data_IF_480229557374
#
_entry.id   IF_480229557374
#
_cell.length_a   1.000
_cell.length_b   1.000
_cell.length_c   1.000
_cell.angle_alpha   90.00
_cell.angle_beta   90.00
_cell.angle_gamma   90.00
#
_symmetry.space_group_name_H-M   'P 1'
#
loop_
_entity.id
_entity.type
_entity.pdbx_description
1 polymer ?
#
# COMPACT_ATOMS: atom_id res chain seq x y z
N UNK A 1 2.16 -5.09 12.51
CA UNK A 1 2.31 -6.07 11.65
C UNK A 1 2.57 -5.10 9.73
N UNK A 2 3.69 -6.12 9.52
CA UNK A 2 4.28 -5.33 8.19
C UNK A 2 3.96 -6.47 7.13
N UNK A 3 3.83 -6.09 6.15
CA UNK A 3 3.82 -7.12 4.64
C UNK A 3 3.11 -7.92 4.96
N UNK A 4 1.50 -7.87 4.52
CA UNK A 4 0.96 -9.53 4.55
C UNK A 4 1.25 -10.45 6.09
N UNK A 5 1.62 -10.30 6.89
CA UNK A 5 2.39 -11.29 8.11
C UNK A 5 3.29 -11.96 7.67
N UNK A 6 4.46 -11.22 7.09
CA UNK A 6 5.62 -12.13 6.56
C UNK A 6 6.65 -11.87 7.59
N UNK A 7 7.52 -13.12 7.43
CA UNK A 7 8.51 -12.94 8.56
C UNK A 7 9.60 -11.44 8.41
N UNK A 8 9.92 -11.29 9.86
CA UNK A 8 10.31 -9.88 10.13
C UNK A 8 11.54 -10.35 10.70
N UNK A 9 12.34 -9.36 10.64
CA UNK A 9 13.53 -9.61 11.85
C UNK A 9 13.15 -9.46 13.05
N UNK A 10 13.55 -9.81 14.42
CA UNK A 10 12.85 -9.41 15.86
C UNK A 10 13.31 -7.99 16.48
N UNK A 11 12.29 -7.35 17.15
CA UNK A 11 12.67 -6.57 17.40
C UNK A 11 13.91 -6.47 18.55
N UNK A 12 14.39 -7.39 19.29
CA UNK A 12 15.80 -7.75 19.93
C UNK A 12 16.75 -7.72 19.22
N UNK A 13 16.65 -7.58 17.76
CA UNK A 13 17.56 -7.42 16.29
C UNK A 13 17.83 -8.63 15.99
N UNK A 14 17.43 -9.90 16.47
CA UNK A 14 17.64 -11.06 16.13
C UNK A 14 17.15 -11.20 14.64
N UNK A 15 17.81 -11.55 13.76
CA UNK A 15 17.64 -11.99 11.94
C UNK A 15 16.64 -13.36 12.16
N UNK A 16 16.04 -13.47 10.93
CA UNK A 16 15.70 -14.16 10.41
C UNK A 16 16.07 -15.09 10.20
N UNK A 17 16.04 -16.59 10.68
CA UNK A 17 16.29 -17.71 10.23
C UNK A 17 16.00 -17.90 8.73
N UNK A 18 16.95 -18.81 8.05
CA UNK A 18 17.04 -19.11 6.62
C UNK A 18 16.18 -19.88 5.97
N UNK A 19 15.30 -20.16 7.02
CA UNK A 19 13.55 -21.04 6.76
C UNK A 19 12.76 -19.65 6.56
N UNK A 20 12.64 -18.66 7.79
CA UNK A 20 11.76 -17.41 7.67
C UNK A 20 12.51 -16.40 6.50
N UNK A 21 13.38 -16.46 5.97
CA UNK A 21 13.86 -15.86 5.16
C UNK A 21 13.68 -16.15 3.11
N UNK A 22 13.45 -17.36 3.33
CA UNK A 22 12.56 -17.95 1.88
C UNK A 22 11.19 -17.63 2.06
N UNK A 23 10.65 -18.11 3.23
CA UNK A 23 9.21 -17.67 3.05
C UNK A 23 9.06 -15.91 2.39
N UNK A 24 9.80 -15.11 3.69
CA UNK A 24 9.66 -13.76 3.23
C UNK A 24 10.08 -13.32 1.44
N UNK A 25 11.17 -13.64 1.64
CA UNK A 25 11.58 -13.89 0.03
C UNK A 25 10.63 -14.02 -0.97
N UNK A 26 10.20 -15.18 -1.15
CA UNK A 26 8.81 -15.82 -2.10
C UNK A 26 7.55 -14.75 -1.49
N UNK A 27 7.24 -14.33 -0.56
CA UNK A 27 5.82 -13.76 0.10
C UNK A 27 6.29 -12.57 -0.85
N UNK A 28 7.24 -11.96 -0.72
CA UNK A 28 7.84 -10.42 -1.31
C UNK A 28 7.30 -10.29 -3.02
N UNK A 29 8.23 -11.49 -3.04
CA UNK A 29 7.94 -11.56 -5.07
C UNK A 29 6.66 -11.88 -4.88
N UNK A 30 5.71 -12.06 -4.14
CA UNK A 30 4.05 -12.59 -4.65
C UNK A 30 3.62 -10.67 -4.28
N UNK A 31 4.25 -9.92 -3.54
CA UNK A 31 3.01 -8.82 -3.08
C UNK A 31 2.43 -8.47 -3.95
N UNK A 32 2.52 -7.93 -5.36
CA UNK A 32 1.72 -7.41 -6.45
C UNK A 32 0.63 -8.32 -6.37
N UNK A 33 0.57 -9.40 -6.38
CA UNK A 33 -0.77 -9.83 -6.92
C UNK A 33 -1.33 -10.15 -5.61
N UNK A 34 -1.03 -9.81 -4.26
CA UNK A 34 -1.58 -9.60 -3.33
C UNK A 34 -2.56 -8.50 -3.26
N UNK A 35 -2.21 -7.25 -3.11
CA UNK A 35 -2.57 -5.92 -3.68
C UNK A 35 -3.05 -5.94 -4.75
N UNK A 36 -2.86 -6.29 -6.17
CA UNK A 36 -3.40 -6.05 -7.59
C UNK A 36 -4.40 -6.84 -7.96
N UNK A 37 -4.72 -8.17 -7.36
CA UNK A 37 -5.53 -9.27 -7.88
C UNK A 37 -6.87 -8.60 -7.65
N UNK A 38 -7.81 -8.96 -8.84
CA UNK A 38 -8.98 -8.23 -8.97
C UNK A 38 -10.37 -8.96 -7.86
N UNK A 39 -9.97 -9.66 -7.01
CA UNK A 39 -10.41 -10.53 -6.05
C UNK A 39 -10.35 -10.64 -4.47
N UNK A 40 -9.48 -9.47 -4.05
CA UNK A 40 -8.93 -9.02 -3.18
C UNK A 40 -9.63 -7.36 -2.51
N UNK A 41 -10.14 -7.18 -1.53
CA UNK A 41 -10.23 -5.71 -1.27
C UNK A 41 -9.33 -5.30 -0.80
N UNK A 42 -8.91 -3.69 -0.96
CA UNK A 42 -7.46 -2.91 -0.08
C UNK A 42 -8.08 -1.38 0.05
N UNK A 43 -8.32 -1.68 1.34
CA UNK A 43 -8.70 -0.50 2.57
C UNK A 43 -7.56 0.23 2.90
N UNK A 44 -7.47 1.74 2.71
CA UNK A 44 -6.46 2.80 2.89
C UNK A 44 -6.66 3.73 4.00
N UNK A 45 -6.04 3.95 4.21
CA UNK A 45 -5.97 4.91 5.67
C UNK A 45 -4.31 5.62 5.11
N UNK A 46 -5.20 7.00 4.14
CA UNK A 46 -4.04 7.52 4.05
C UNK A 46 -3.75 8.61 4.68
N UNK A 47 -5.07 9.27 5.35
CA UNK A 47 -4.46 10.38 6.45
C UNK A 47 -4.70 9.59 7.68
N UNK A 48 -4.14 10.59 8.37
CA UNK A 48 -4.43 10.49 9.60
C UNK A 48 -5.77 11.34 10.81
N UNK A 49 -6.94 10.54 11.33
CA UNK A 49 -7.09 11.45 11.65
C UNK A 49 -6.93 12.97 12.59
N UNK A 50 -7.24 14.21 12.35
CA UNK A 50 -7.16 15.09 12.95
C UNK A 50 -6.63 15.55 14.38
N UNK A 51 -7.81 14.60 14.97
CA UNK A 51 -8.12 14.43 16.63
C UNK A 51 -7.91 13.15 16.77
N UNK A 52 -6.17 12.95 17.20
CA UNK A 52 -6.10 11.84 18.02
C UNK A 52 -5.51 11.87 19.56
N UNK A 53 -6.24 11.61 19.78
CA UNK A 53 -5.85 11.04 21.87
C UNK A 53 -5.37 10.06 22.22
N UNK A 54 -3.91 10.20 21.70
CA UNK A 54 -2.64 9.32 22.31
C UNK A 54 -2.59 8.83 23.42
N UNK A 55 -2.16 7.83 23.79
CA UNK A 55 -1.51 7.81 25.25
C UNK A 55 -0.36 8.28 25.05
N UNK A 56 0.84 9.21 26.21
CA UNK A 56 1.81 9.87 25.95
C UNK A 56 2.96 8.86 25.43
N UNK A 57 3.19 7.78 25.94
CA UNK A 57 3.82 7.09 25.43
C UNK A 57 3.73 5.96 23.74
N UNK A 58 2.94 6.53 23.12
CA UNK A 58 2.51 5.52 21.79
C UNK A 58 3.29 6.60 20.88
N UNK A 59 4.16 5.95 19.87
CA UNK A 59 4.69 6.46 19.43
C UNK A 59 4.13 5.99 17.83
N UNK A 60 3.70 7.27 17.21
CA UNK A 60 3.22 7.63 16.27
C UNK A 60 3.48 7.75 14.99
N UNK A 61 3.76 6.99 13.75
CA UNK A 61 4.41 7.26 12.38
C UNK A 61 3.28 8.51 11.86
N UNK A 62 4.18 9.57 11.93
CA UNK A 62 3.02 10.88 11.05
C UNK A 62 3.88 11.27 9.94
N UNK A 63 4.68 10.59 9.24
CA UNK A 63 5.00 10.56 8.21
C UNK A 63 3.78 10.59 7.19
N UNK A 64 4.00 11.29 6.25
CA UNK A 64 2.78 11.59 5.25
C UNK A 64 2.65 9.85 4.20
N UNK A 65 1.26 9.36 3.98
CA UNK A 65 1.03 8.49 3.33
C UNK A 65 2.35 8.59 1.76
N UNK A 66 1.93 9.59 1.21
CA UNK A 66 2.66 10.31 -0.19
C UNK A 66 4.33 10.11 -0.14
N UNK A 67 4.66 10.39 0.58
CA UNK A 67 6.48 10.04 1.15
C UNK A 67 6.97 8.56 1.28
N UNK A 68 5.67 8.18 1.73
CA UNK A 68 6.12 6.00 1.96
C UNK A 68 6.54 5.59 0.59
N UNK A 69 7.50 5.43 0.63
CA UNK A 69 8.11 4.43 -1.12
C UNK A 69 6.95 3.25 -0.96
N UNK A 70 6.94 2.21 -0.68
CA UNK A 70 6.31 0.88 -0.06
C UNK A 70 4.10 1.49 -0.13
N UNK A 71 4.28 2.57 0.96
CA UNK A 71 3.05 2.63 0.62
C UNK A 71 2.10 3.01 -0.86
N UNK A 72 3.15 4.06 -0.95
CA UNK A 72 3.32 4.29 -2.56
C UNK A 72 2.85 3.32 -3.83
N UNK A 73 4.12 2.39 -3.64
CA UNK A 73 3.49 0.83 -4.63
C UNK A 73 2.53 0.29 -4.09
N UNK A 74 2.36 0.20 -3.23
CA UNK A 74 1.45 -0.75 -3.01
C UNK A 74 -0.60 0.08 -2.99
N UNK A 75 -0.31 1.25 -2.65
CA UNK A 75 -1.63 2.07 -3.24
C UNK A 75 -1.30 2.16 -4.77
N UNK A 76 -0.39 2.15 -5.56
CA UNK A 76 -0.18 2.15 -7.49
C UNK A 76 -0.82 0.69 -7.79
N UNK A 77 -0.05 -0.65 -6.93
CA UNK A 77 -0.48 -1.73 -7.51
C UNK A 77 -2.02 -1.69 -7.67
N UNK A 78 -2.28 -1.80 -6.14
CA UNK A 78 -3.50 -2.11 -5.81
C UNK A 78 -4.73 -1.52 -6.87
N UNK A 79 -4.70 -0.15 -7.38
CA UNK A 79 -5.11 0.39 -8.30
C UNK A 79 -5.61 -0.14 -10.41
N UNK A 80 -4.33 -0.60 -10.40
CA UNK A 80 -4.13 -1.46 -11.42
C UNK A 80 -5.25 -2.04 -12.37
N UNK A 81 -5.58 -3.17 -11.56
CA UNK A 81 -6.96 -4.05 -12.03
C UNK A 81 -7.96 -4.17 -11.18
N UNK A 82 -8.26 -3.23 -9.98
CA UNK A 82 -9.18 -3.53 -9.39
C UNK A 82 -10.72 -2.81 -10.29
N UNK A 83 -11.87 -2.95 -9.59
CA UNK A 83 -13.09 -2.33 -9.77
C UNK A 83 -12.89 -1.10 -9.14
N UNK A 84 -13.43 0.38 -9.28
CA UNK A 84 -13.35 0.92 -7.97
C UNK A 84 -13.56 0.86 -5.96
N UNK A 85 -15.03 -0.08 -6.52
CA UNK A 85 -15.51 -0.74 -4.78
C UNK A 85 -14.52 -1.77 -4.29
N UNK A 86 -13.29 -2.04 -4.73
CA UNK A 86 -12.36 -3.31 -4.76
C UNK A 86 -11.49 -3.09 -3.89
N UNK A 87 -11.21 -1.26 -4.45
CA UNK A 87 -9.85 -0.19 -3.42
C UNK A 87 -10.70 0.87 -3.04
N UNK A 88 -10.34 1.27 -1.35
CA UNK A 88 -11.15 1.98 -0.91
C UNK A 88 -10.34 3.22 -0.36
N UNK A 89 -10.21 4.36 -0.54
CA UNK A 89 -9.15 5.30 0.71
C UNK A 89 -10.26 5.93 1.91
N UNK A 90 -9.94 5.51 2.62
CA UNK A 90 -11.00 6.02 3.57
C UNK A 90 -10.24 7.59 4.11
N UNK A 91 -8.85 7.57 4.04
CA UNK A 91 -8.13 9.03 4.14
C UNK A 91 -9.38 9.80 3.36
N UNK A 92 -9.52 9.84 2.07
CA UNK A 92 -10.62 10.65 1.23
C UNK A 92 -12.04 10.78 1.58
N UNK A 93 -12.15 9.59 1.86
CA UNK A 93 -13.76 9.81 2.71
C UNK A 93 -14.14 9.83 3.76
N UNK A 94 -13.20 10.53 4.68
CA UNK A 94 -13.16 10.80 6.23
C UNK A 94 -14.63 11.83 6.42
N UNK A 95 -14.72 12.66 5.92
CA UNK A 95 -15.78 13.90 6.14
C UNK A 95 -17.69 12.55 5.88
N UNK A 96 -17.24 11.55 4.85
CA UNK A 96 -18.74 11.06 4.99
C UNK A 96 -18.55 9.51 6.14
N UNK A 97 -18.10 9.29 6.45
CA UNK A 97 -17.61 8.60 7.86
C UNK A 97 -18.14 9.23 9.26
N UNK A 98 -17.81 10.48 9.19
CA UNK A 98 -18.39 11.14 9.66
C UNK A 98 -20.20 11.52 10.03
N UNK A 99 -20.58 11.22 8.95
CA UNK A 99 -22.11 11.79 8.79
C UNK A 99 -22.73 10.26 9.25
N UNK A 100 -23.31 10.29 10.54
CA UNK A 100 -24.23 9.36 10.81
C UNK A 100 -25.77 9.30 9.76
N UNK A 101 -26.11 10.10 8.74
CA UNK A 101 -27.03 9.88 7.56
C UNK A 101 -26.78 8.73 6.68
N UNK A 102 -25.09 8.52 6.31
CA UNK A 102 -24.49 8.19 5.57
C UNK A 102 -24.71 7.03 4.63
N UNK A 103 -25.44 6.55 3.92
CA UNK A 103 -25.04 4.89 3.53
C UNK A 103 -24.20 4.31 2.91
N UNK A 104 -24.35 3.16 2.79
CA UNK A 104 -22.61 2.16 2.14
C UNK A 104 -22.01 2.95 0.78
N UNK A 105 -23.25 3.52 -0.23
CA UNK A 105 -23.04 3.87 -1.48
C UNK A 105 -22.02 5.40 -1.09
N UNK A 106 -22.92 6.24 -0.55
CA UNK A 106 -21.55 7.27 -0.13
C UNK A 106 -20.41 7.26 0.11
N UNK A 107 -19.95 6.33 0.94
CA UNK A 107 -18.77 5.92 0.91
C UNK A 107 -18.21 5.25 0.03
N UNK A 108 -18.30 4.78 -0.51
CA UNK A 108 -17.85 4.05 -1.73
C UNK A 108 -17.68 4.86 -3.00
N UNK A 109 -18.57 5.76 -2.98
CA UNK A 109 -18.06 6.91 -3.71
C UNK A 109 -16.94 7.98 -3.43
N UNK A 110 -17.12 8.48 -2.37
CA UNK A 110 -16.37 9.22 -1.78
C UNK A 110 -14.59 8.43 -1.72
N UNK A 111 -14.91 7.57 -1.37
CA UNK A 111 -13.40 6.80 -1.02
C UNK A 111 -12.76 5.77 -2.31
N UNK A 112 -13.39 6.37 -3.36
CA UNK A 112 -12.85 6.02 -4.83
C UNK A 112 -12.85 7.43 -5.50
N UNK A 113 -12.59 8.39 -5.13
CA UNK A 113 -13.12 9.40 -5.68
C UNK A 113 -11.02 9.95 -6.23
N UNK A 114 -10.19 9.77 -5.57
CA UNK A 114 -8.93 9.80 -6.07
C UNK A 114 -8.13 9.20 -7.13
N UNK A 115 -9.12 8.11 -7.56
CA UNK A 115 -8.54 6.90 -8.05
C UNK A 115 -7.59 7.23 -9.08
N UNK A 116 -6.31 6.78 -9.74
CA UNK A 116 -5.40 7.73 -10.47
C UNK A 116 -5.71 6.48 -12.02
N UNK A 117 -5.52 6.54 -13.48
CA UNK A 117 -5.34 5.56 -13.91
C UNK A 117 -3.91 4.83 -13.80
N UNK A 118 -3.70 3.83 -13.93
CA UNK A 118 -2.23 2.58 -13.78
C UNK A 118 -1.11 3.86 -14.51
N UNK A 119 0.34 3.11 -13.90
CA UNK A 119 1.11 4.35 -14.02
C UNK A 119 1.70 3.61 -15.15
N UNK A 120 2.50 4.12 -16.14
CA UNK A 120 3.44 3.32 -17.04
C UNK A 120 4.62 3.28 -16.54
N UNK A 121 5.46 2.09 -16.25
CA UNK A 121 6.85 1.59 -15.61
C UNK A 121 7.87 2.84 -15.17
N UNK A 122 7.99 3.10 -16.63
CA UNK A 122 9.34 4.25 -16.43
C UNK A 122 8.85 5.50 -15.23
N UNK A 123 7.23 6.09 -15.08
CA UNK A 123 6.71 6.84 -14.07
C UNK A 123 7.01 6.07 -13.09
N UNK A 124 6.57 4.92 -12.88
CA UNK A 124 6.49 4.65 -11.55
C UNK A 124 8.19 4.14 -11.05
N UNK A 125 9.41 3.92 -11.61
CA UNK A 125 10.77 3.86 -11.62
C UNK A 125 10.95 5.31 -10.85
N UNK A 126 10.34 6.64 -11.63
CA UNK A 126 10.84 7.77 -11.23
C UNK A 126 10.04 8.09 -10.12
N UNK A 127 9.01 7.85 -9.83
CA UNK A 127 8.34 8.55 -8.35
C UNK A 127 8.78 7.49 -7.31
N UNK A 128 9.57 6.63 -7.60
CA UNK A 128 9.66 5.61 -6.44
C UNK A 128 11.08 6.03 -6.01
N UNK A 129 12.25 6.84 -7.09
CA UNK A 129 13.21 7.23 -6.50
C UNK A 129 13.10 8.85 -6.12
N UNK A 130 11.93 9.55 -5.88
CA UNK A 130 11.68 10.35 -4.76
C UNK A 130 11.06 10.28 -3.69
N UNK A 131 10.97 9.01 -3.18
CA UNK A 131 10.19 8.73 -2.37
C UNK A 131 10.77 8.26 -0.86
N UNK A 132 11.02 7.93 0.17
CA UNK A 132 11.43 8.00 1.09
C UNK A 132 11.36 6.17 1.71
N UNK A 133 13.10 5.48 1.60
CA UNK A 133 12.38 4.40 1.92
C UNK A 133 13.18 3.80 3.59
N UNK A 134 13.21 2.91 4.20
CA UNK A 134 14.43 2.55 5.60
C UNK A 134 15.45 1.59 4.55
N UNK A 135 15.10 0.92 3.34
CA UNK A 135 16.37 0.57 2.66
C UNK A 135 16.45 1.16 1.59
N UNK A 136 17.51 1.41 1.01
CA UNK A 136 17.55 2.21 -0.26
C UNK A 136 17.49 1.04 -1.35
N UNK A 137 17.97 -0.27 -1.64
CA UNK A 137 17.81 -1.24 -1.80
C UNK A 137 16.33 -1.68 -2.35
N UNK A 138 14.99 -0.95 -1.13
CA UNK A 138 13.66 -1.35 -1.63
C UNK A 138 13.34 -0.91 -3.18
N UNK A 139 13.84 0.59 -3.43
CA UNK A 139 13.52 1.03 -4.78
C UNK A 139 13.85 0.35 -5.94
N UNK A 140 15.09 -0.09 -6.00
CA UNK A 140 14.81 -1.01 -7.62
C UNK A 140 14.44 -2.32 -7.20
N UNK A 141 13.81 -2.68 -6.08
CA UNK A 141 13.35 -4.29 -6.36
C UNK A 141 12.14 -3.98 -6.76
N UNK A 142 11.17 -2.94 -6.02
CA UNK A 142 9.86 -2.64 -6.29
C UNK A 142 9.60 -2.39 -7.35
N UNK A 143 10.38 -1.57 -8.36
CA UNK A 143 10.31 -0.90 -9.71
C UNK A 143 10.58 -2.41 -10.52
N UNK A 144 11.47 -3.32 -10.32
CA UNK A 144 11.49 -4.56 -11.36
C UNK A 144 9.93 -5.33 -11.04
N UNK A 145 9.10 -5.16 -9.46
CA UNK A 145 8.03 -6.20 -9.19
C UNK A 145 7.00 -5.37 -10.24
N UNK A 146 6.72 -4.06 -9.98
CA UNK A 146 6.16 -3.45 -10.53
C UNK A 146 6.20 -3.67 -12.09
N UNK A 147 7.28 -3.13 -12.68
CA UNK A 147 7.61 -3.75 -14.12
C UNK A 147 6.92 -4.89 -14.76
N UNK A 148 7.47 -6.36 -14.08
CA UNK A 148 7.03 -7.29 -14.61
C UNK A 148 5.35 -7.59 -14.23
N UNK A 149 4.83 -6.84 -13.41
CA UNK A 149 3.33 -6.81 -13.05
C UNK A 149 2.89 -5.97 -14.22
N UNK A 150 2.84 -4.95 -14.71
CA UNK A 150 2.45 -4.15 -15.50
C UNK A 150 1.99 -4.65 -17.14
N UNK A 151 3.03 -5.45 -17.20
CA UNK A 151 3.74 -5.93 -18.60
C UNK A 151 2.48 -7.22 -18.73
N UNK A 152 2.94 -8.21 -17.69
CA UNK A 152 2.01 -9.23 -17.86
C UNK A 152 0.28 -9.29 -17.60
N UNK A 153 0.33 -7.99 -16.64
CA UNK A 153 -1.25 -7.40 -16.95
C UNK A 153 -1.62 -7.05 -18.20
N UNK A 154 -1.13 -6.63 -18.98
CA UNK A 154 -1.80 -5.45 -20.14
C UNK A 154 -1.78 -6.40 -21.21
N UNK A 155 -1.17 -7.47 -21.30
CA UNK A 155 -0.90 -8.47 -22.02
C UNK A 155 -1.95 -9.85 -22.12
N UNK A 156 -3.03 -9.77 -20.88
CA UNK A 156 -3.98 -10.35 -20.06
C UNK A 156 -5.45 -9.89 -20.87
#
# INVERSE_FOLDING_TARGET
WDFASLPQDRPDGTKKSAQERRVFDKGLGAINQLYGDKKTTVIQLTQMPKELSLPKDFETNLTPFTVRGWCFFEATVSGVLKRPDFRLDLGVGAAVLDDEGADWGAVQRACTANRQPPMIPDDMAWNLNQRRFTNERDTALLTSIYYKFFWETMAS
#
